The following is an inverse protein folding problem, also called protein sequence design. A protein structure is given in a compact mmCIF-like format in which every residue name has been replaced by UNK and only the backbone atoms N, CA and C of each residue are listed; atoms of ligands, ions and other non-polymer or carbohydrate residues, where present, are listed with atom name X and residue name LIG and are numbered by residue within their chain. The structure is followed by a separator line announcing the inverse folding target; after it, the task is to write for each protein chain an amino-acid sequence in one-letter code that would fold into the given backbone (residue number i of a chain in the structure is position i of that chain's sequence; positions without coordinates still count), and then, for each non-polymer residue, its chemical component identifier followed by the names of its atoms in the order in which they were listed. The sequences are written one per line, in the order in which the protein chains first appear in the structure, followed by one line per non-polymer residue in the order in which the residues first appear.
data_IF_569874589234
#
_entry.id   IF_569874589234
#
_cell.length_a   1.000
_cell.length_b   1.000
_cell.length_c   1.000
_cell.angle_alpha   90.00
_cell.angle_beta   90.00
_cell.angle_gamma   90.00
#
_symmetry.space_group_name_H-M   'P 1'
#
loop_
_entity.id
_entity.type
_entity.pdbx_description
1 polymer ?
#
# COMPACT_ATOMS: atom_id res chain seq x y z
N UNK A 1 -10.08 -13.04 6.22
CA UNK A 1 -9.61 -12.35 7.16
C UNK A 1 -8.81 -13.43 8.47
N UNK A 2 -7.85 -12.88 8.95
CA UNK A 2 -6.94 -12.98 9.67
C UNK A 2 -7.17 -11.53 10.74
N UNK A 3 -6.70 -11.77 11.75
CA UNK A 3 -7.45 -10.67 12.69
C UNK A 3 -5.89 -10.94 13.54
N UNK A 4 -4.83 -9.36 13.87
CA UNK A 4 -4.03 -9.67 14.59
C UNK A 4 -3.66 -8.37 15.57
N UNK A 5 -3.69 -8.28 17.22
CA UNK A 5 -3.69 -7.21 17.67
C UNK A 5 -2.41 -7.42 18.36
N UNK A 6 -1.22 -6.70 18.44
CA UNK A 6 0.20 -6.36 18.71
C UNK A 6 0.00 -4.95 19.49
N UNK A 7 0.39 -5.64 21.51
CA UNK A 7 0.49 -4.38 21.81
C UNK A 7 2.26 -4.11 22.68
N UNK A 8 2.96 -3.40 22.97
CA UNK A 8 4.13 -3.54 23.92
C UNK A 8 3.58 -2.81 25.14
N UNK A 9 4.50 -2.96 25.85
CA UNK A 9 4.79 -1.82 27.37
C UNK A 9 5.59 -0.74 27.33
N UNK A 10 5.10 0.24 27.96
CA UNK A 10 6.15 1.48 27.72
C UNK A 10 6.65 1.50 28.89
N UNK A 11 7.51 0.15 30.06
CA UNK A 11 8.31 0.27 31.35
C UNK A 11 9.13 -0.27 30.16
N UNK A 12 9.92 -0.79 29.01
CA UNK A 12 10.90 -0.92 28.49
C UNK A 12 11.57 0.41 27.23
N UNK A 13 12.66 -0.04 26.84
CA UNK A 13 12.64 1.27 25.57
C UNK A 13 12.21 0.68 24.73
N UNK A 14 11.72 1.27 23.31
CA UNK A 14 11.55 1.27 21.96
C UNK A 14 12.17 0.29 21.22
N UNK A 15 13.60 0.11 21.61
CA UNK A 15 14.41 -0.45 20.55
C UNK A 15 13.57 -2.23 20.98
N UNK A 16 13.77 -2.55 22.10
CA UNK A 16 13.08 -3.55 22.37
C UNK A 16 11.83 -3.80 22.52
N UNK A 17 10.92 -2.70 22.80
CA UNK A 17 9.35 -2.69 22.52
C UNK A 17 9.68 -3.45 20.85
N UNK A 18 10.08 -2.73 19.83
CA UNK A 18 9.65 -3.33 18.40
C UNK A 18 10.36 -4.35 17.96
N UNK A 19 11.50 -4.53 18.86
CA UNK A 19 11.95 -6.13 18.55
C UNK A 19 10.72 -7.05 18.83
N UNK A 20 10.82 -6.56 20.24
CA UNK A 20 9.69 -8.22 21.04
C UNK A 20 8.33 -7.75 20.42
N UNK A 21 7.60 -6.66 19.84
CA UNK A 21 6.55 -6.89 18.90
C UNK A 21 6.66 -7.46 17.67
N UNK A 22 7.72 -7.47 16.78
CA UNK A 22 8.09 -8.73 15.64
C UNK A 22 8.21 -9.68 15.73
N UNK A 23 8.61 -10.08 16.62
CA UNK A 23 8.80 -11.45 17.47
C UNK A 23 7.88 -12.37 18.05
N UNK A 24 6.45 -11.34 19.05
CA UNK A 24 5.35 -11.78 18.97
C UNK A 24 4.77 -11.62 17.77
N UNK A 25 4.61 -11.39 16.93
CA UNK A 25 3.80 -11.28 15.79
C UNK A 25 4.07 -12.62 14.86
N UNK A 26 5.56 -12.68 14.69
CA UNK A 26 6.05 -13.61 14.33
C UNK A 26 5.51 -14.98 14.84
N UNK A 27 5.69 -14.95 16.26
CA UNK A 27 4.98 -16.64 16.83
C UNK A 27 3.82 -17.25 16.63
N UNK A 28 2.54 -15.90 16.43
CA UNK A 28 1.51 -16.46 16.40
C UNK A 28 1.06 -16.48 15.51
N UNK A 29 1.51 -15.81 13.91
CA UNK A 29 1.49 -15.80 12.68
C UNK A 29 2.36 -16.74 11.87
N UNK A 30 3.23 -17.83 12.22
CA UNK A 30 4.04 -18.85 11.40
C UNK A 30 3.67 -18.99 10.29
N UNK A 31 2.62 -19.76 10.41
CA UNK A 31 2.08 -20.60 9.55
C UNK A 31 1.31 -20.07 8.43
N UNK A 32 0.41 -18.68 8.66
CA UNK A 32 0.23 -17.56 7.71
C UNK A 32 1.42 -17.10 6.92
N UNK A 33 2.94 -17.11 7.65
CA UNK A 33 3.63 -16.33 7.11
C UNK A 33 4.23 -17.20 6.28
N UNK A 34 4.89 -18.55 6.50
CA UNK A 34 5.21 -19.60 5.98
C UNK A 34 4.31 -19.62 4.43
N UNK A 35 2.48 -19.81 4.63
CA UNK A 35 2.15 -19.73 3.52
C UNK A 35 1.94 -18.85 2.68
N UNK A 36 2.69 -17.41 3.06
CA UNK A 36 2.41 -16.03 2.16
C UNK A 36 3.80 -16.43 1.68
N UNK A 37 4.43 -16.44 2.44
CA UNK A 37 6.20 -16.62 1.52
C UNK A 37 5.76 -17.62 0.54
N UNK A 38 5.30 -18.40 0.23
CA UNK A 38 5.27 -19.72 -0.72
C UNK A 38 4.30 -19.38 -1.79
N UNK A 39 3.59 -18.78 -1.69
CA UNK A 39 2.62 -17.96 -2.60
C UNK A 39 3.13 -17.33 -3.64
N UNK A 40 4.20 -15.77 -2.81
CA UNK A 40 4.28 -15.18 -3.55
C UNK A 40 5.59 -14.84 -3.29
N UNK A 41 6.59 -15.26 -2.54
CA UNK A 41 8.42 -14.40 -3.24
C UNK A 41 9.26 -15.40 -3.35
N UNK A 42 8.96 -17.01 -2.49
CA UNK A 42 9.78 -17.89 -2.43
C UNK A 42 10.68 -18.24 -3.77
N UNK A 43 10.20 -17.69 -4.97
CA UNK A 43 11.07 -18.20 -5.76
C UNK A 43 11.82 -16.96 -6.06
N UNK A 44 11.32 -15.71 -5.29
CA UNK A 44 12.21 -14.49 -6.15
C UNK A 44 13.79 -14.28 -5.78
N UNK A 45 14.83 -14.10 -7.13
CA UNK A 45 16.21 -14.26 -6.86
C UNK A 45 16.56 -15.64 -6.16
N UNK A 46 16.07 -16.42 -6.48
CA UNK A 46 16.14 -17.70 -5.67
C UNK A 46 17.97 -18.65 -6.24
N UNK A 47 17.81 -19.71 -5.97
CA UNK A 47 19.83 -20.05 -6.51
C UNK A 47 19.78 -21.10 -8.18
N UNK A 48 18.37 -20.89 -8.45
CA UNK A 48 17.86 -21.58 -9.59
C UNK A 48 17.62 -20.47 -11.00
N UNK A 49 18.10 -19.36 -10.77
CA UNK A 49 17.38 -18.67 -11.60
C UNK A 49 18.28 -17.55 -12.48
N UNK A 50 17.66 -17.64 -13.80
CA UNK A 50 18.15 -17.57 -14.81
C UNK A 50 18.95 -15.42 -14.71
N UNK A 51 18.14 -14.77 -14.23
CA UNK A 51 18.32 -13.48 -13.75
C UNK A 51 19.32 -13.16 -12.92
N UNK A 52 20.57 -13.48 -13.16
CA UNK A 52 21.70 -13.31 -11.84
C UNK A 52 22.47 -12.14 -11.85
N UNK A 53 22.38 -11.68 -12.86
CA UNK A 53 22.98 -10.28 -13.29
C UNK A 53 21.61 -8.43 -12.39
N UNK A 54 20.77 -9.08 -12.97
CA UNK A 54 19.49 -8.32 -11.95
C UNK A 54 19.54 -8.73 -10.25
N UNK A 55 19.06 -9.58 -9.68
CA UNK A 55 19.35 -10.23 -8.53
C UNK A 55 20.93 -9.76 -7.39
N UNK A 56 21.80 -9.71 -8.39
CA UNK A 56 23.66 -9.32 -7.70
C UNK A 56 23.07 -7.55 -7.51
N UNK A 57 22.62 -6.92 -8.65
CA UNK A 57 22.54 -5.63 -8.43
C UNK A 57 21.46 -5.32 -7.27
N UNK A 58 20.20 -5.39 -7.54
CA UNK A 58 19.16 -5.59 -6.78
C UNK A 58 19.96 -5.78 -4.85
N UNK A 59 20.48 -6.76 -5.02
CA UNK A 59 21.47 -7.40 -3.66
C UNK A 59 22.07 -6.05 -2.89
N UNK A 60 23.33 -6.03 -4.10
CA UNK A 60 23.80 -4.61 -3.86
C UNK A 60 23.61 -3.76 -3.50
N UNK A 61 22.74 -3.51 -3.94
CA UNK A 61 21.77 -1.93 -3.63
C UNK A 61 20.94 -1.75 -2.48
N UNK A 62 20.84 -2.66 -2.05
CA UNK A 62 19.80 -3.13 -0.94
C UNK A 62 21.00 -3.32 0.18
N UNK A 63 22.32 -3.60 0.11
CA UNK A 63 23.10 -3.87 1.26
C UNK A 63 23.93 -2.78 1.11
N UNK A 64 24.12 -1.43 0.22
CA UNK A 64 24.44 -0.27 0.17
C UNK A 64 23.03 0.53 0.98
N UNK A 65 22.08 0.83 0.31
CA UNK A 65 21.09 1.38 0.82
C UNK A 65 21.34 1.05 2.95
N UNK A 66 21.17 -0.10 3.15
CA UNK A 66 20.94 -0.64 4.59
C UNK A 66 22.29 0.07 5.32
N UNK A 67 23.30 -0.02 4.62
CA UNK A 67 24.83 0.69 5.04
C UNK A 67 24.78 1.99 5.72
N UNK A 68 24.17 2.56 4.49
CA UNK A 68 24.00 4.36 4.34
C UNK A 68 22.72 4.42 5.62
N UNK A 69 21.71 4.20 5.55
CA UNK A 69 20.58 3.81 6.68
C UNK A 69 21.15 3.83 8.13
N UNK A 70 22.38 3.27 8.61
CA UNK A 70 23.21 2.99 9.31
C UNK A 70 23.59 4.14 9.68
N UNK A 71 24.81 4.62 8.48
CA UNK A 71 25.31 5.70 8.53
C UNK A 71 25.11 6.57 9.09
N UNK A 72 24.18 7.22 8.33
CA UNK A 72 22.61 8.02 8.86
C UNK A 72 22.34 8.21 10.56
N UNK A 73 22.13 7.22 10.71
CA UNK A 73 21.94 7.46 12.42
C UNK A 73 22.77 7.21 13.05
N UNK A 74 24.31 7.04 12.65
CA UNK A 74 25.32 6.82 13.61
C UNK A 74 25.74 8.86 13.92
N UNK A 75 25.60 9.23 12.44
CA UNK A 75 25.88 10.62 12.56
C UNK A 75 24.59 11.54 13.32
N UNK A 76 23.82 11.00 14.14
CA UNK A 76 22.85 11.82 15.13
C UNK A 76 22.22 12.96 14.27
N UNK A 77 22.51 13.16 12.97
CA UNK A 77 21.36 14.14 12.39
C UNK A 77 19.91 13.93 12.55
N UNK A 78 19.08 15.23 12.86
CA UNK A 78 17.85 14.27 12.57
C UNK A 78 17.08 13.34 13.53
N UNK A 79 17.66 13.25 15.36
CA UNK A 79 17.25 12.30 16.08
C UNK A 79 15.69 12.41 16.30
N UNK A 80 15.07 12.37 16.09
CA UNK A 80 13.48 12.47 15.73
C UNK A 80 12.88 11.25 14.55
N UNK A 81 13.68 12.24 13.55
CA UNK A 81 13.33 10.58 12.17
C UNK A 81 14.23 9.55 12.04
N UNK A 82 15.40 9.43 12.53
CA UNK A 82 16.13 8.10 12.56
C UNK A 82 16.00 7.55 13.72
N UNK A 83 15.73 8.01 14.92
CA UNK A 83 14.85 7.04 16.16
C UNK A 83 13.89 6.23 15.23
N UNK A 84 12.89 6.91 15.11
CA UNK A 84 11.59 6.01 13.97
C UNK A 84 11.83 5.43 13.17
N UNK A 85 12.91 5.67 11.90
CA UNK A 85 13.37 4.49 11.16
C UNK A 85 14.39 3.30 11.96
N UNK A 86 15.09 3.52 13.27
CA UNK A 86 15.49 2.68 13.98
C UNK A 86 14.41 1.38 14.57
N UNK A 87 13.87 1.99 14.83
CA UNK A 87 12.63 1.39 15.77
C UNK A 87 11.82 -0.06 14.92
N UNK A 88 11.11 0.07 13.91
CA UNK A 88 10.69 -0.69 13.00
C UNK A 88 12.08 -1.41 12.67
N UNK A 89 13.24 -0.76 11.97
CA UNK A 89 14.61 -1.64 11.04
C UNK A 89 15.35 -2.51 12.17
N UNK A 90 14.84 -2.37 13.95
CA UNK A 90 16.08 -3.62 14.49
C UNK A 90 15.72 -4.58 14.50
N UNK A 91 14.70 -5.31 14.09
CA UNK A 91 14.58 -7.10 13.55
C UNK A 91 15.15 -7.12 12.68
N UNK A 92 15.00 -6.33 11.49
CA UNK A 92 16.02 -6.46 10.02
C UNK A 92 16.76 -6.24 9.77
N UNK A 93 17.41 -5.22 10.73
CA UNK A 93 19.05 -4.32 10.74
C UNK A 93 19.79 -4.66 11.29
N UNK A 94 19.96 -6.43 12.26
CA UNK A 94 21.15 -6.85 12.86
C UNK A 94 21.71 -8.01 12.41
N UNK A 95 22.65 -7.51 11.36
CA UNK A 95 23.62 -8.64 10.93
C UNK A 95 24.03 -9.70 11.67
N UNK A 96 24.36 -9.65 13.07
CA UNK A 96 25.30 -9.92 13.87
C UNK A 96 25.14 -9.57 15.62
N UNK A 97 23.80 -10.86 15.95
CA UNK A 97 24.18 -10.73 17.54
C UNK A 97 24.67 -12.64 17.71
N UNK A 98 26.00 -12.44 18.32
CA UNK A 98 25.63 -13.94 18.64
C UNK A 98 25.19 -14.29 19.84
N UNK A 99 23.82 -14.78 19.77
CA UNK A 99 23.59 -15.93 20.50
C UNK A 99 23.45 -16.55 19.86
N UNK A 100 24.05 -17.49 19.45
CA UNK A 100 23.75 -18.84 19.26
C UNK A 100 23.42 -19.95 20.21
N UNK A 101 22.91 -20.90 19.30
CA UNK A 101 22.47 -22.03 19.79
C UNK A 101 21.15 -22.25 20.63
N UNK A 102 19.88 -21.53 21.04
CA UNK A 102 18.93 -21.37 21.76
C UNK A 102 17.52 -20.69 20.99
N UNK A 103 17.69 -19.72 19.99
CA UNK A 103 16.85 -19.03 19.17
C UNK A 103 16.58 -19.74 17.97
N UNK A 104 17.12 -20.59 17.19
CA UNK A 104 17.11 -20.72 16.02
C UNK A 104 16.32 -22.25 15.99
N UNK A 105 15.25 -22.18 17.50
CA UNK A 105 14.08 -22.93 17.24
C UNK A 105 12.56 -22.14 17.06
N UNK A 106 12.46 -20.90 16.97
CA UNK A 106 11.29 -19.54 17.27
C UNK A 106 10.91 -19.36 16.10
N UNK A 107 11.55 -19.07 14.96
CA UNK A 107 11.03 -18.59 13.75
C UNK A 107 11.01 -20.35 12.61
N UNK A 108 9.77 -20.11 11.90
CA UNK A 108 9.59 -21.36 11.21
C UNK A 108 10.72 -21.16 9.54
N UNK A 109 11.00 -19.65 9.43
CA UNK A 109 12.37 -19.43 8.10
C UNK A 109 13.41 -19.99 8.84
N UNK A 110 13.68 -20.05 10.13
CA UNK A 110 15.42 -20.30 10.40
C UNK A 110 15.36 -21.71 10.18
N UNK A 111 14.71 -23.04 10.32
CA UNK A 111 14.86 -24.17 9.98
C UNK A 111 14.57 -24.50 8.95
N UNK A 112 14.58 -23.73 7.48
CA UNK A 112 15.08 -23.66 6.39
C UNK A 112 16.52 -23.46 6.10
N UNK A 113 16.89 -22.71 6.87
CA UNK A 113 18.63 -22.60 6.98
C UNK A 113 19.42 -23.50 7.63
N UNK A 114 18.72 -24.81 8.01
CA UNK A 114 19.76 -25.99 8.48
C UNK A 114 19.50 -27.05 7.10
N UNK A 115 19.48 -26.60 6.01
CA UNK A 115 19.60 -27.45 4.74
C UNK A 115 21.25 -27.34 4.40
N UNK A 116 22.11 -26.97 5.45
CA UNK A 116 23.42 -27.59 4.49
C UNK A 116 23.72 -26.03 3.19
N UNK A 117 23.35 -25.24 3.12
CA UNK A 117 23.56 -24.31 2.26
C UNK A 117 23.74 -23.07 2.52
N UNK A 118 25.65 -22.83 2.57
CA UNK A 118 25.92 -21.43 3.37
C UNK A 118 26.32 -21.04 2.28
N UNK A 119 25.44 -20.12 1.49
CA UNK A 119 25.30 -18.51 1.02
C UNK A 119 24.01 -18.74 0.93
N UNK A 120 23.40 -17.45 1.64
CA UNK A 120 21.74 -16.59 1.53
C UNK A 120 22.43 -15.36 1.04
N UNK A 121 22.43 -14.78 0.48
CA UNK A 121 23.03 -13.27 -0.19
C UNK A 121 22.10 -12.47 1.49
N UNK A 122 22.71 -11.30 1.55
CA UNK A 122 22.50 -10.28 2.98
C UNK A 122 20.96 -9.48 2.88
N UNK A 123 20.19 -10.06 1.67
CA UNK A 123 18.58 -9.89 1.51
C UNK A 123 17.98 -10.89 2.18
N UNK A 124 16.89 -10.41 2.90
CA UNK A 124 16.57 -11.79 4.31
C UNK A 124 15.31 -12.33 3.67
N UNK A 125 14.83 -13.09 3.13
CA UNK A 125 13.52 -13.69 2.97
C UNK A 125 12.15 -12.27 3.30
N UNK A 126 12.85 -12.11 4.97
CA UNK A 126 11.56 -10.87 5.32
C UNK A 126 11.84 -9.34 4.96
N UNK A 127 12.97 -9.36 4.37
CA UNK A 127 12.92 -8.24 3.94
C UNK A 127 12.12 -7.77 1.90
N UNK A 128 12.54 -8.85 1.39
CA UNK A 128 11.69 -8.88 0.48
C UNK A 128 9.64 -9.13 0.82
N UNK A 129 9.34 -9.28 1.96
CA UNK A 129 7.80 -9.15 2.10
C UNK A 129 7.49 -7.69 2.38
N UNK A 130 8.40 -6.70 2.35
CA UNK A 130 8.29 -5.69 2.61
C UNK A 130 8.30 -4.70 1.88
N UNK A 131 9.27 -5.30 0.20
CA UNK A 131 9.74 -4.17 -0.65
C UNK A 131 8.95 -4.81 -1.89
N UNK A 132 7.73 -5.40 -1.36
CA UNK A 132 6.56 -6.13 -2.71
C UNK A 132 6.41 -4.79 -3.44
N UNK A 133 6.03 -3.75 -3.25
CA UNK A 133 5.65 -2.54 -4.29
C UNK A 133 6.84 -1.71 -4.77
N UNK A 134 8.22 -1.53 -3.94
CA UNK A 134 9.52 -1.20 -4.21
C UNK A 134 10.04 -1.81 -5.29
N UNK A 135 9.78 -3.08 -5.41
CA UNK A 135 10.67 -4.04 -6.55
C UNK A 135 9.57 -3.37 -7.85
N UNK A 136 8.24 -2.96 -7.81
CA UNK A 136 7.65 -2.90 -9.01
C UNK A 136 8.60 -1.42 -9.74
N UNK A 137 9.02 -0.36 -9.27
CA UNK A 137 9.86 0.32 -9.54
C UNK A 137 11.75 -0.05 -9.63
N UNK A 138 11.79 -0.70 -8.61
CA UNK A 138 13.57 -1.69 -8.50
C UNK A 138 13.51 -2.25 -10.07
N UNK A 139 12.80 -3.15 -10.07
CA UNK A 139 12.65 -4.03 -11.35
C UNK A 139 12.75 -3.21 -12.52
N UNK A 140 12.00 -1.88 -13.06
CA UNK A 140 12.38 -1.19 -14.07
C UNK A 140 13.67 -0.78 -13.56
N UNK A 141 13.98 -0.42 -12.77
CA UNK A 141 15.21 0.58 -12.65
C UNK A 141 16.53 -0.10 -12.71
N UNK A 142 16.49 -1.29 -12.78
CA UNK A 142 17.94 -2.51 -12.53
C UNK A 142 17.47 -3.37 -14.19
N UNK A 143 16.66 -2.86 -15.08
CA UNK A 143 16.44 -3.68 -16.53
C UNK A 143 16.06 -5.21 -15.81
N UNK A 144 15.33 -5.36 -15.33
CA UNK A 144 14.73 -6.81 -15.32
C UNK A 144 14.12 -7.68 -16.59
N UNK A 145 14.80 -8.58 -17.11
CA UNK A 145 14.53 -8.69 -18.65
C UNK A 145 13.61 -9.66 -18.66
N UNK A 146 13.06 -10.97 -17.50
CA UNK A 146 12.38 -11.66 -17.67
C UNK A 146 10.80 -11.34 -17.29
N UNK A 147 10.60 -10.24 -16.80
CA UNK A 147 9.34 -9.87 -16.73
C UNK A 147 9.34 -8.06 -16.67
N UNK A 148 8.93 -7.91 -17.82
CA UNK A 148 8.96 -6.31 -18.16
C UNK A 148 7.59 -6.15 -17.02
N UNK A 149 7.65 -4.63 -16.80
CA UNK A 149 6.64 -4.25 -15.73
C UNK A 149 5.17 -4.04 -16.82
N UNK A 150 4.32 -4.54 -16.18
CA UNK A 150 2.99 -5.09 -16.88
C UNK A 150 2.26 -3.59 -17.19
N UNK A 151 2.56 -2.93 -18.52
CA UNK A 151 2.09 -1.51 -19.19
C UNK A 151 0.38 -1.42 -18.53
N UNK A 152 0.49 -0.61 -17.71
CA UNK A 152 -1.11 0.02 -17.29
C UNK A 152 -2.03 -0.81 -15.93
N UNK A 153 -0.80 -1.94 -15.58
CA UNK A 153 -1.26 -2.75 -14.35
C UNK A 153 -2.00 -1.60 -13.16
N UNK A 154 -2.91 -1.43 -13.00
CA UNK A 154 -3.79 -0.74 -11.91
C UNK A 154 -3.26 -1.17 -10.98
N UNK A 155 -3.65 -0.68 -9.64
CA UNK A 155 -3.60 -1.65 -8.32
C UNK A 155 -4.22 -1.30 -6.66
N UNK A 156 -5.11 0.04 -7.25
CA UNK A 156 -6.39 0.32 -6.66
C UNK A 156 -7.42 1.28 -6.98
N UNK A 157 -8.28 1.37 -6.53
CA UNK A 157 -9.26 2.10 -6.63
C UNK A 157 -9.52 2.80 -5.31
N UNK A 158 -9.86 4.01 -5.30
CA UNK A 158 -10.40 4.77 -3.83
C UNK A 158 -10.98 6.20 -3.55
N UNK A 159 -11.77 6.03 -3.08
CA UNK A 159 -12.79 7.25 -2.82
C UNK A 159 -13.10 7.64 -1.25
N UNK A 160 -12.85 8.76 -1.19
CA UNK A 160 -13.46 9.81 -0.51
C UNK A 160 -14.18 10.67 -0.57
N UNK A 161 -15.67 10.18 0.27
CA UNK A 161 -17.09 10.92 0.10
C UNK A 161 -17.51 11.76 1.12
N UNK A 162 -17.89 12.93 1.24
CA UNK A 162 -18.71 13.88 1.89
C UNK A 162 -20.18 13.60 1.56
N UNK A 163 -20.94 12.93 2.46
CA UNK A 163 -22.29 11.97 2.70
C UNK A 163 -23.42 13.69 2.57
N UNK A 164 -24.54 13.48 2.02
CA UNK A 164 -25.37 14.81 1.76
C UNK A 164 -25.75 15.63 3.20
N UNK A 165 -25.45 16.75 2.90
CA UNK A 165 -25.03 17.66 3.97
C UNK A 165 -23.93 17.50 5.00
N UNK A 166 -22.86 17.08 4.53
CA UNK A 166 -21.68 16.71 5.29
C UNK A 166 -21.42 15.84 6.57
N UNK A 167 -22.84 15.38 6.67
CA UNK A 167 -22.80 14.68 7.59
C UNK A 167 -22.48 13.45 8.03
N UNK A 168 -21.53 13.05 7.34
CA UNK A 168 -20.06 12.20 7.04
C UNK A 168 -19.39 12.31 6.43
N UNK A 169 -18.13 11.76 6.22
CA UNK A 169 -17.06 11.90 5.29
C UNK A 169 -16.50 10.10 5.48
N UNK A 170 -16.82 9.73 4.34
CA UNK A 170 -16.97 8.17 4.37
C UNK A 170 -15.56 8.09 3.37
N UNK A 171 -14.69 6.95 3.78
CA UNK A 171 -13.31 7.09 3.74
C UNK A 171 -12.81 5.38 3.09
N UNK A 172 -12.97 5.22 1.23
CA UNK A 172 -12.65 3.78 1.15
C UNK A 172 -11.53 3.57 -0.07
N UNK A 173 -11.19 2.26 0.10
CA UNK A 173 -10.25 2.00 -0.72
C UNK A 173 -10.24 0.16 -1.18
N UNK A 174 -10.36 -0.19 -2.01
CA UNK A 174 -10.29 -1.87 -3.24
C UNK A 174 -9.13 -1.47 -3.57
N UNK A 175 -7.93 -2.22 -3.34
CA UNK A 175 -6.63 -3.11 -3.05
C UNK A 175 -6.86 -4.03 -4.84
N UNK A 176 -5.88 -3.50 -5.77
CA UNK A 176 -5.92 -4.37 -6.72
C UNK A 176 -4.50 -5.14 -6.65
N UNK A 177 -4.32 -6.19 -6.70
CA UNK A 177 -3.06 -7.10 -6.68
C UNK A 177 -3.32 -8.82 -6.84
N UNK A 178 -2.04 -9.33 -7.25
CA UNK A 178 -2.37 -10.82 -7.71
C UNK A 178 -3.24 -11.27 -6.78
N UNK A 179 -3.71 -12.46 -6.92
CA UNK A 179 -5.01 -12.94 -6.38
C UNK A 179 -4.19 -14.53 -5.34
N UNK A 180 -2.69 -14.54 -5.76
CA UNK A 180 -1.56 -15.27 -4.93
C UNK A 180 -1.51 -14.60 -3.47
N UNK A 181 -1.75 -13.38 -3.07
CA UNK A 181 -1.15 -12.28 -1.97
C UNK A 181 -2.72 -12.99 -1.35
N UNK A 182 -3.44 -13.18 -1.22
CA UNK A 182 -4.79 -13.16 -0.49
C UNK A 182 -4.96 -14.20 0.61
N UNK A 183 -3.65 -13.89 1.15
CA UNK A 183 -3.31 -14.25 2.53
C UNK A 183 -3.90 -13.00 3.25
N UNK A 184 -4.58 -12.02 3.79
CA UNK A 184 -4.71 -10.92 4.55
C UNK A 184 -4.95 -11.24 6.05
N UNK A 185 -4.50 -10.02 6.26
CA UNK A 185 -4.70 -9.74 8.12
C UNK A 185 -4.74 -8.38 8.40
N UNK A 186 -5.61 -8.60 9.29
CA UNK A 186 -6.40 -6.77 9.84
C UNK A 186 -5.04 -6.77 11.16
N UNK A 187 -4.63 -5.65 10.82
CA UNK A 187 -3.22 -5.33 12.25
C UNK A 187 -4.38 -4.29 12.86
N UNK A 188 -3.75 -4.64 14.58
CA UNK A 188 -4.26 -3.39 15.39
C UNK A 188 -2.79 -3.53 16.28
N UNK A 189 -2.01 -2.29 16.13
CA UNK A 189 -0.38 -2.21 16.73
C UNK A 189 -1.01 -1.26 17.65
N UNK A 190 -0.92 -1.45 19.05
CA UNK A 190 -0.50 -0.64 20.30
C UNK A 190 1.16 -0.34 20.30
N UNK A 191 1.61 0.70 20.20
CA UNK A 191 3.08 0.56 20.24
C UNK A 191 3.22 2.33 20.77
N UNK A 192 3.51 2.25 22.50
CA UNK A 192 3.71 3.73 23.41
C UNK A 192 5.03 3.75 22.93
N UNK A 193 5.55 4.22 21.75
CA UNK A 193 6.96 4.33 21.33
C UNK A 193 7.04 5.90 21.83
N UNK A 194 8.18 6.72 22.27
CA UNK A 194 8.74 7.76 22.14
C UNK A 194 9.07 8.41 21.04
N UNK A 195 8.73 9.78 20.64
CA UNK A 195 9.29 10.84 19.60
C UNK A 195 10.95 10.84 19.38
N UNK A 196 11.69 10.57 20.36
CA UNK A 196 13.32 10.45 20.27
C UNK A 196 13.23 9.51 21.65
N UNK A 197 14.54 9.01 21.12
CA UNK A 197 15.15 8.27 22.14
C UNK A 197 15.83 8.50 23.81
N UNK A 198 15.59 10.17 23.95
CA UNK A 198 15.99 10.95 25.21
C UNK A 198 14.84 11.54 25.66
N UNK A 199 13.85 11.38 24.76
CA UNK A 199 11.85 12.08 24.98
C UNK A 199 11.68 11.32 25.56
N UNK A 200 10.53 12.03 26.87
CA UNK A 200 9.33 11.59 27.29
C UNK A 200 7.94 11.36 26.29
N UNK A 201 8.22 12.43 25.67
CA UNK A 201 6.84 12.51 24.37
C UNK A 201 6.09 11.29 23.54
N UNK A 202 5.59 10.29 23.86
CA UNK A 202 4.81 9.33 22.89
C UNK A 202 4.29 10.17 21.56
N UNK A 203 4.55 9.38 20.59
CA UNK A 203 4.33 9.27 18.86
C UNK A 203 2.49 9.58 19.01
N UNK A 204 2.44 10.13 17.80
CA UNK A 204 1.04 10.92 17.53
C UNK A 204 0.09 9.45 17.23
N UNK A 205 0.76 8.76 16.21
CA UNK A 205 0.46 7.91 16.16
C UNK A 205 0.71 6.32 16.76
N UNK A 206 0.68 5.93 17.95
CA UNK A 206 0.98 5.10 18.59
C UNK A 206 0.22 3.95 18.74
N UNK A 207 -1.64 3.86 18.20
CA UNK A 207 -2.38 2.96 17.46
C UNK A 207 -2.79 2.99 16.13
N UNK A 208 -2.60 2.20 16.05
CA UNK A 208 -2.60 1.73 14.29
C UNK A 208 -3.25 0.70 13.88
N UNK A 209 -4.43 0.74 13.26
CA UNK A 209 -5.17 -0.30 12.41
C UNK A 209 -5.01 -0.14 10.86
N UNK A 210 -4.62 -1.15 10.22
CA UNK A 210 -4.72 -1.53 8.87
C UNK A 210 -4.63 -2.72 8.23
N UNK A 211 -5.45 -2.92 6.99
CA UNK A 211 -5.17 -3.71 6.07
C UNK A 211 -3.89 -4.27 5.58
N UNK A 212 -3.81 -5.83 6.15
CA UNK A 212 -2.18 -6.13 6.04
C UNK A 212 -2.15 -7.79 5.28
N UNK A 213 -0.60 -8.22 5.16
CA UNK A 213 -0.35 -9.88 5.07
C UNK A 213 0.56 -10.02 5.88
N UNK A 214 0.57 -11.51 6.26
CA UNK A 214 1.54 -12.26 6.78
C UNK A 214 2.87 -12.30 6.77
N UNK A 215 3.52 -11.34 7.96
CA UNK A 215 4.94 -11.16 7.79
C UNK A 215 5.14 -9.86 7.05
N UNK A 216 4.24 -8.50 6.70
CA UNK A 216 4.30 -7.48 6.28
C UNK A 216 4.38 -6.60 7.47
N UNK A 217 4.86 -6.33 7.64
CA UNK A 217 4.80 -4.88 9.37
C UNK A 217 4.59 -3.18 8.43
N UNK A 218 3.87 -3.69 7.53
CA UNK A 218 2.73 -2.13 7.14
C UNK A 218 1.80 -3.09 6.53
N UNK A 219 0.90 -2.12 6.11
CA UNK A 219 0.06 -2.40 4.92
C UNK A 219 -0.05 -2.84 4.00
N UNK A 220 0.47 -2.34 2.97
CA UNK A 220 0.86 -3.00 1.12
C UNK A 220 0.09 -2.33 0.75
N UNK A 221 -1.27 -2.17 1.38
CA UNK A 221 -2.29 -1.92 -0.25
C UNK A 221 -2.33 -0.09 -0.37
N UNK A 222 -2.27 0.79 0.09
CA UNK A 222 -2.38 1.16 1.66
C UNK A 222 -3.74 1.33 2.30
N UNK A 223 -3.70 1.37 3.45
CA UNK A 223 -4.63 1.67 4.27
C UNK A 223 -4.94 1.94 5.69
N UNK A 224 -4.70 2.89 6.33
CA UNK A 224 -4.25 3.00 8.08
C UNK A 224 -5.57 3.89 8.82
N UNK A 225 -5.65 3.32 9.73
CA UNK A 225 -6.91 4.16 10.37
C UNK A 225 -5.60 4.90 12.09
N UNK A 226 -4.89 5.93 12.70
CA UNK A 226 -4.28 6.19 13.24
C UNK A 226 -4.24 6.83 14.71
N UNK A 227 -3.79 6.92 15.63
CA UNK A 227 -4.71 7.53 17.09
C UNK A 227 -4.41 9.02 16.85
N UNK A 228 -3.91 9.42 15.74
CA UNK A 228 -3.41 10.93 15.52
C UNK A 228 -4.87 11.54 15.09
N UNK A 229 -5.97 10.90 14.40
CA UNK A 229 -7.21 11.21 14.15
C UNK A 229 -6.59 11.63 12.73
N UNK A 230 -5.78 10.44 12.29
CA UNK A 230 -5.18 10.43 10.64
C UNK A 230 -5.97 9.22 9.79
N UNK A 231 -6.26 9.22 8.93
CA UNK A 231 -6.58 8.12 7.85
C UNK A 231 -5.47 8.24 6.43
N UNK A 232 -4.57 7.90 6.98
CA UNK A 232 -3.69 8.06 5.87
C UNK A 232 -3.74 6.82 4.77
N UNK A 233 -3.79 6.93 3.58
CA UNK A 233 -4.07 5.65 2.38
C UNK A 233 -3.15 6.05 1.15
N UNK A 234 -2.54 5.26 0.71
CA UNK A 234 -1.21 5.46 -0.50
C UNK A 234 -2.23 4.57 -1.66
N UNK A 235 -2.47 5.03 -2.98
CA UNK A 235 -2.47 3.56 -3.75
C UNK A 235 -0.94 3.63 -4.27
N UNK A 236 -0.29 2.26 -3.30
CA UNK A 236 1.28 1.92 -3.38
C UNK A 236 1.79 3.01 -2.44
N UNK A 237 3.24 1.76 -1.88
CA UNK A 237 3.69 3.02 -0.44
C UNK A 237 5.25 2.54 -0.26
N UNK A 238 6.25 3.28 -0.13
CA UNK A 238 7.61 3.60 0.56
C UNK A 238 7.40 4.42 2.03
N UNK A 239 8.02 4.01 2.63
CA UNK A 239 8.38 4.49 4.07
C UNK A 239 7.14 5.02 5.02
N UNK A 240 5.86 4.59 4.84
CA UNK A 240 4.40 5.36 5.93
C UNK A 240 4.74 5.37 7.57
N UNK A 241 5.55 4.25 8.19
CA UNK A 241 6.21 3.84 9.18
C UNK A 241 6.75 4.99 9.57
N UNK A 242 7.10 5.88 9.74
CA UNK A 242 7.79 7.47 10.32
C UNK A 242 6.60 8.28 10.19
N UNK A 243 6.07 8.87 8.99
CA UNK A 243 5.28 9.51 8.74
C UNK A 243 3.86 9.16 9.54
N UNK A 244 3.08 7.98 9.76
CA UNK A 244 2.20 7.43 10.51
C UNK A 244 1.96 7.66 11.72
N UNK A 245 3.84 7.68 12.45
CA UNK A 245 3.48 7.37 13.90
C UNK A 245 4.07 9.12 13.97
N UNK A 246 4.93 9.87 13.42
CA UNK A 246 5.01 11.39 13.89
C UNK A 246 3.93 12.03 13.40
N UNK A 247 3.15 12.23 12.49
CA UNK A 247 2.68 12.68 11.92
C UNK A 247 1.50 13.47 12.61
N UNK A 248 0.77 14.89 12.89
CA UNK A 248 -0.35 15.07 13.63
C UNK A 248 -0.99 15.25 12.81
N UNK A 249 -1.53 15.98 11.24
CA UNK A 249 -1.68 16.97 10.55
C UNK A 249 -1.54 16.17 9.18
N UNK A 250 -2.16 16.33 8.38
CA UNK A 250 -2.01 16.01 6.77
C UNK A 250 -0.70 16.68 6.33
N UNK A 251 -0.20 17.61 6.65
CA UNK A 251 0.69 18.52 6.05
C UNK A 251 1.96 18.49 6.39
N UNK A 252 2.13 17.48 7.74
CA UNK A 252 2.90 16.93 8.87
C UNK A 252 3.63 16.06 8.12
N UNK A 253 2.47 14.94 7.99
CA UNK A 253 2.25 13.89 7.00
C UNK A 253 3.16 13.91 5.91
N UNK A 254 2.93 14.86 5.02
CA UNK A 254 3.37 15.16 3.92
C UNK A 254 4.58 15.47 4.00
N UNK A 255 5.00 16.42 4.96
CA UNK A 255 6.52 17.09 5.21
C UNK A 255 7.27 15.58 5.56
N UNK A 256 6.81 14.65 6.70
CA UNK A 256 7.53 13.80 6.79
C UNK A 256 7.94 12.48 6.09
N UNK A 257 6.75 12.50 5.08
CA UNK A 257 6.95 11.58 3.83
C UNK A 257 8.14 11.83 2.49
N UNK A 258 7.82 12.83 2.27
CA UNK A 258 8.65 13.56 1.01
C UNK A 258 10.14 13.43 1.53
N UNK A 259 10.86 13.26 3.17
CA UNK A 259 12.11 12.99 3.08
C UNK A 259 12.36 12.20 2.08
N UNK A 260 14.08 12.07 2.13
CA UNK A 260 14.59 11.55 0.91
C UNK A 260 13.61 10.40 0.52
N UNK A 261 13.03 10.90 -0.90
CA UNK A 261 12.33 9.91 -1.40
C UNK A 261 13.13 9.07 -2.33
N UNK A 262 12.81 7.53 -2.37
CA UNK A 262 13.57 6.44 -3.06
C UNK A 262 12.76 6.94 -4.25
N UNK A 263 12.49 7.54 -4.81
CA UNK A 263 11.50 7.11 -6.26
C UNK A 263 11.21 5.93 -6.53
N UNK A 264 11.04 5.00 -5.58
CA UNK A 264 10.48 3.73 -5.30
C UNK A 264 8.81 3.77 -4.81
N UNK A 265 8.31 3.34 -5.48
CA UNK A 265 6.59 2.63 -4.85
C UNK A 265 5.47 3.68 -5.25
N UNK A 266 5.88 4.71 -6.19
CA UNK A 266 5.04 5.60 -6.73
C UNK A 266 3.73 6.04 -6.46
N UNK A 267 3.45 7.51 -5.73
CA UNK A 267 1.79 6.97 -5.74
C UNK A 267 1.36 8.42 -5.78
N UNK A 268 -0.22 8.47 -5.19
CA UNK A 268 -0.91 8.96 -5.00
C UNK A 268 -1.15 9.08 -3.44
N UNK A 269 -1.18 9.42 -2.60
CA UNK A 269 -1.20 9.92 -0.95
C UNK A 269 -2.77 10.80 -0.91
N UNK A 270 -3.43 9.84 0.04
CA UNK A 270 -4.38 11.16 0.62
C UNK A 270 -4.65 10.63 2.00
N UNK A 271 -4.45 12.06 2.52
CA UNK A 271 -4.38 12.05 3.85
C UNK A 271 -5.57 12.79 4.44
N UNK A 272 -6.37 12.27 5.24
CA UNK A 272 -7.64 12.73 6.02
C UNK A 272 -7.73 12.97 7.42
N UNK A 273 -7.53 14.14 7.72
CA UNK A 273 -7.61 14.73 9.13
C UNK A 273 -8.94 14.91 9.90
N UNK A 274 -9.42 13.65 10.23
CA UNK A 274 -11.00 13.68 10.59
C UNK A 274 -10.67 14.41 12.23
N UNK A 275 -9.41 15.25 12.80
CA UNK A 275 -9.64 16.32 13.62
C UNK A 275 -10.30 17.63 13.03
N UNK A 276 -9.90 17.78 11.72
CA UNK A 276 -10.19 19.07 11.05
C UNK A 276 -11.69 18.61 10.28
N UNK A 277 -12.32 17.85 10.42
CA UNK A 277 -13.78 17.30 10.20
C UNK A 277 -15.30 17.81 10.70
N UNK A 278 -16.06 18.96 11.03
CA UNK A 278 -17.20 18.42 11.41
C UNK A 278 -18.66 18.13 11.29
N UNK A 279 -19.44 17.45 11.49
CA UNK A 279 -20.11 17.18 11.15
C UNK A 279 -21.28 18.35 10.31
N UNK A 280 -22.10 18.36 9.49
CA UNK A 280 -22.58 19.54 8.90
C UNK A 280 -21.91 20.92 8.52
N UNK A 281 -20.76 21.01 9.40
CA UNK A 281 -20.02 22.44 8.69
C UNK A 281 -19.19 22.08 7.14
N UNK A 282 -18.58 22.89 6.73
CA UNK A 282 -17.83 23.47 5.82
C UNK A 282 -16.41 23.45 6.42
N UNK A 283 -15.60 23.04 5.65
CA UNK A 283 -13.72 23.24 6.23
C UNK A 283 -13.58 23.48 5.00
N UNK A 284 -12.72 24.97 4.85
CA UNK A 284 -11.59 25.68 4.05
C UNK A 284 -10.20 24.89 3.46
N UNK A 285 -9.83 23.97 4.87
CA UNK A 285 -8.58 23.09 4.94
C UNK A 285 -8.63 22.51 5.84
N UNK A 286 -7.41 21.51 5.86
CA UNK A 286 -6.82 20.50 7.04
C UNK A 286 -7.80 19.27 6.58
N UNK A 287 -8.47 19.29 5.97
CA UNK A 287 -9.42 17.71 5.87
C UNK A 287 -8.93 16.82 5.25
N UNK A 288 -8.68 17.27 3.78
CA UNK A 288 -7.67 16.47 2.81
C UNK A 288 -6.13 17.24 2.74
N UNK A 289 -5.24 16.17 2.72
CA UNK A 289 -3.61 16.40 2.04
C UNK A 289 -3.46 15.84 0.78
N UNK A 290 -3.39 15.96 -0.28
CA UNK A 290 -3.10 15.14 -1.55
C UNK A 290 -1.42 15.04 -1.46
N UNK A 291 -0.57 14.19 -1.73
CA UNK A 291 0.73 13.65 -2.25
C UNK A 291 0.78 13.08 -3.31
N UNK A 292 1.53 13.45 -4.46
CA UNK A 292 2.29 12.74 -5.50
C UNK A 292 3.36 12.59 -5.35
N UNK A 293 4.13 11.07 -5.50
CA UNK A 293 5.91 10.90 -5.38
C UNK A 293 5.92 10.32 -6.53
N UNK A 294 7.14 10.50 -7.70
CA UNK A 294 7.99 9.84 -8.98
C UNK A 294 9.37 10.18 -8.21
N UNK A 295 10.23 9.46 -9.42
CA UNK A 295 11.31 9.36 -9.33
C UNK A 295 12.13 10.73 -9.75
N UNK A 296 13.25 10.90 -9.39
CA UNK A 296 14.38 11.84 -9.20
C UNK A 296 13.58 13.45 -8.27
N UNK A 297 13.36 12.47 -7.29
CA UNK A 297 13.11 13.27 -6.00
C UNK A 297 11.58 14.25 -6.15
N UNK A 298 10.98 14.39 -7.40
CA UNK A 298 9.57 15.28 -7.55
C UNK A 298 8.50 14.64 -6.81
N UNK A 299 7.89 15.47 -5.56
CA UNK A 299 7.06 15.33 -4.99
C UNK A 299 6.14 16.39 -5.11
N UNK A 300 4.67 16.26 -5.02
CA UNK A 300 3.82 17.64 -5.40
C UNK A 300 3.18 17.43 -4.32
N UNK A 301 3.17 18.24 -3.31
CA UNK A 301 1.92 18.31 -2.04
C UNK A 301 0.67 19.39 -1.91
N UNK A 302 -0.09 19.18 -1.94
CA UNK A 302 -1.41 20.27 -2.21
C UNK A 302 -2.72 19.64 -0.88
N UNK A 303 -3.42 20.92 -0.62
CA UNK A 303 -4.58 20.54 0.64
C UNK A 303 -5.71 20.83 -0.49
N UNK A 304 -6.23 19.83 -0.77
CA UNK A 304 -7.57 19.95 -1.31
C UNK A 304 -9.17 19.46 -1.09
N UNK A 305 -8.76 20.26 0.46
CA UNK A 305 -9.93 19.86 1.06
C UNK A 305 -11.32 21.37 0.15
N UNK A 306 -10.35 21.88 0.06
CA UNK A 306 -12.01 23.02 -0.78
C UNK A 306 -12.10 22.29 -2.30
N UNK A 307 -11.42 21.76 -2.72
CA UNK A 307 -12.80 21.11 -3.89
C UNK A 307 -13.27 19.40 -3.12
N UNK A 308 -12.48 18.96 -2.10
CA UNK A 308 -13.47 17.98 -2.12
C UNK A 308 -14.72 18.43 -1.42
N UNK A 309 -14.94 19.41 -1.17
CA UNK A 309 -16.18 20.59 -0.45
C UNK A 309 -17.19 20.84 -1.83
N UNK A 310 -16.35 21.32 -2.64
CA UNK A 310 -17.32 21.76 -3.99
C UNK A 310 -17.91 20.00 -4.77
N UNK A 311 -16.73 19.23 -5.02
CA UNK A 311 -17.50 18.51 -5.77
C UNK A 311 -18.13 17.32 -4.72
N UNK A 312 -18.07 17.52 -3.64
CA UNK A 312 -18.47 16.70 -2.67
C UNK A 312 -17.94 14.78 -2.59
N UNK A 313 -16.54 14.28 -3.23
CA UNK A 313 -16.10 13.83 -3.60
C UNK A 313 -14.61 13.92 -3.63
N UNK A 314 -13.71 12.62 -3.52
CA UNK A 314 -12.09 12.50 -4.10
C UNK A 314 -12.11 11.08 -4.38
N UNK A 315 -11.52 10.95 -5.54
CA UNK A 315 -11.29 9.64 -6.47
C UNK A 315 -9.93 9.48 -6.82
N UNK A 316 -9.37 8.45 -6.86
CA UNK A 316 -8.12 8.14 -6.94
C UNK A 316 -8.27 6.50 -7.72
N UNK A 317 -7.29 6.29 -8.70
CA UNK A 317 -7.42 5.34 -9.57
C UNK A 317 -6.30 5.07 -10.86
N UNK A 318 -4.99 5.25 -10.01
CA UNK A 318 -4.02 5.34 -10.56
C UNK A 318 -3.29 6.31 -11.85
N UNK A 319 -4.18 7.31 -11.32
CA UNK A 319 -3.09 8.38 -12.74
C UNK A 319 -3.06 9.36 -12.04
N UNK A 320 -2.19 10.56 -12.03
CA UNK A 320 -1.78 11.35 -11.42
C UNK A 320 -2.50 12.20 -11.63
N UNK A 321 -3.38 13.15 -10.34
CA UNK A 321 -3.60 14.65 -10.58
C UNK A 321 -3.28 15.41 -10.91
N UNK A 322 -2.00 15.59 -10.39
CA UNK A 322 -1.58 17.08 -10.65
C UNK A 322 -0.58 16.58 -11.83
N UNK A 323 -0.78 17.45 -12.96
CA UNK A 323 -0.42 17.80 -14.03
C UNK A 323 1.61 17.85 -14.04
N UNK A 324 1.73 18.57 -13.79
CA UNK A 324 3.45 18.17 -13.65
C UNK A 324 4.02 17.04 -13.21
N UNK A 325 3.30 16.13 -12.18
CA UNK A 325 3.63 14.83 -12.00
C UNK A 325 2.83 13.94 -13.28
N UNK A 326 1.81 14.19 -14.13
CA UNK A 326 1.58 13.79 -14.83
C UNK A 326 1.97 13.84 -16.22
N UNK A 327 2.90 14.98 -16.47
CA UNK A 327 3.77 15.11 -17.66
C UNK A 327 4.57 14.26 -17.40
N UNK A 328 5.52 14.61 -16.26
CA UNK A 328 6.71 13.91 -16.16
C UNK A 328 6.83 12.52 -16.29
N UNK A 329 5.54 11.72 -15.39
CA UNK A 329 5.73 10.20 -15.76
C UNK A 329 5.41 9.74 -16.76
N UNK A 330 5.31 10.72 -18.04
CA UNK A 330 5.16 10.27 -19.52
C UNK A 330 3.87 9.67 -19.78
N UNK A 331 2.58 10.18 -18.58
CA UNK A 331 1.37 9.80 -19.10
C UNK A 331 0.60 10.67 -20.41
N UNK A 332 1.93 11.65 -20.62
CA UNK A 332 0.82 12.38 -22.27
C UNK A 332 1.45 11.76 -23.31
N UNK A 333 2.53 10.74 -22.99
CA UNK A 333 2.64 9.38 -24.27
C UNK A 333 1.71 8.84 -24.59
N UNK A 334 1.86 7.88 -23.34
CA UNK A 334 0.46 7.07 -23.39
C UNK A 334 -1.05 7.30 -24.02
N UNK A 335 -1.32 8.00 -23.30
CA UNK A 335 -2.30 9.40 -23.99
C UNK A 335 -2.32 9.22 -25.33
N UNK A 336 -1.41 9.73 -25.95
CA UNK A 336 -1.46 10.33 -27.07
C UNK A 336 -1.75 8.42 -28.42
N UNK A 337 -0.94 7.55 -27.44
CA UNK A 337 -0.50 6.07 -27.88
C UNK A 337 -1.64 5.56 -27.72
N UNK A 338 -2.67 5.89 -26.80
CA UNK A 338 -3.99 4.94 -26.17
C UNK A 338 -4.92 4.90 -25.81
N UNK A 339 -4.98 6.21 -25.81
CA UNK A 339 -6.25 7.26 -25.70
C UNK A 339 -6.58 7.26 -24.17
N UNK A 340 -8.04 7.50 -24.15
CA UNK A 340 -8.28 8.01 -22.46
C UNK A 340 -8.15 6.98 -21.62
N UNK A 341 -7.86 5.63 -21.56
CA UNK A 341 -7.66 4.95 -20.72
C UNK A 341 -6.43 5.21 -19.82
N UNK A 342 -5.59 5.94 -20.64
CA UNK A 342 -4.43 7.00 -19.58
C UNK A 342 -5.00 8.23 -19.09
N UNK A 343 -5.73 8.67 -19.61
CA UNK A 343 -6.30 10.39 -19.21
C UNK A 343 -7.06 10.29 -17.68
N UNK A 344 -6.00 11.57 -17.19
CA UNK A 344 -6.85 11.63 -15.66
C UNK A 344 -8.15 11.46 -15.66
N UNK A 345 -9.30 12.23 -16.25
CA UNK A 345 -10.75 12.32 -16.34
C UNK A 345 -11.42 11.55 -17.59
N UNK A 346 -10.88 10.64 -18.34
CA UNK A 346 -11.06 9.93 -19.28
C UNK A 346 -11.13 8.74 -18.88
N UNK A 347 -10.27 8.31 -18.20
CA UNK A 347 -10.22 6.59 -18.13
C UNK A 347 -11.05 5.90 -17.43
N UNK A 348 -11.57 4.68 -17.63
CA UNK A 348 -12.60 4.09 -17.31
C UNK A 348 -12.75 4.45 -15.86
N UNK A 349 -12.40 4.02 -14.72
CA UNK A 349 -12.71 4.44 -13.73
C UNK A 349 -13.08 5.72 -13.11
N UNK A 350 -12.47 6.57 -13.63
CA UNK A 350 -12.57 8.34 -13.70
C UNK A 350 -13.92 8.23 -14.12
N UNK A 351 -14.86 7.86 -15.29
CA UNK A 351 -15.63 8.43 -15.45
C UNK A 351 -16.78 7.24 -15.22
N UNK A 352 -16.48 5.85 -14.42
CA UNK A 352 -17.41 5.57 -13.24
C UNK A 352 -17.85 6.15 -12.14
N UNK A 353 -16.40 6.51 -11.38
CA UNK A 353 -16.85 7.45 -10.32
C UNK A 353 -17.72 8.65 -10.63
N UNK A 354 -17.58 9.33 -11.57
CA UNK A 354 -17.70 10.85 -11.86
C UNK A 354 -19.46 10.40 -11.98
N UNK A 355 -19.71 9.26 -12.86
CA UNK A 355 -21.56 9.15 -12.99
C UNK A 355 -21.24 8.48 -11.42
N UNK A 356 -21.35 7.75 -10.79
CA UNK A 356 -21.93 6.48 -9.54
C UNK A 356 -21.57 7.56 -8.21
N UNK A 357 -20.47 8.31 -8.01
CA UNK A 357 -20.39 8.68 -6.48
C UNK A 357 -21.63 9.31 -6.02
N UNK A 358 -22.50 9.99 -6.41
CA UNK A 358 -23.41 10.61 -6.06
C UNK A 358 -24.66 9.69 -5.13
N UNK A 359 -24.68 8.45 -5.85
CA UNK A 359 -25.60 6.98 -5.28
C UNK A 359 -24.92 6.73 -4.26
N UNK A 360 -23.70 6.75 -3.92
CA UNK A 360 -23.05 6.46 -2.41
C UNK A 360 -23.66 8.00 -1.08
N UNK A 361 -24.85 6.95 -0.50
CA UNK A 361 -25.24 7.94 0.71
C UNK A 361 -24.96 7.38 1.86
N UNK A 362 -24.30 6.02 2.21
CA UNK A 362 -24.07 5.39 3.79
C UNK A 362 -23.12 4.37 3.25
N UNK A 363 -22.71 3.59 4.07
CA UNK A 363 -21.38 2.45 3.80
C UNK A 363 -22.37 1.60 3.00
N UNK A 364 -23.49 1.05 2.88
CA UNK A 364 -23.55 -0.14 2.47
C UNK A 364 -23.65 0.61 0.79
N UNK A 365 -23.72 1.42 0.82
CA UNK A 365 -24.01 2.11 -0.61
C UNK A 365 -22.60 2.53 -1.65
N UNK A 366 -21.52 2.48 -0.12
CA UNK A 366 -19.73 3.08 -0.31
C UNK A 366 -19.77 1.39 -1.00
N UNK A 367 -19.78 0.42 0.25
CA UNK A 367 -19.69 -1.23 -0.21
C UNK A 367 -20.06 -1.00 -1.85
N UNK A 368 -20.82 -0.91 -2.11
CA UNK A 368 -21.12 -1.64 -4.02
C UNK A 368 -20.73 -1.02 -4.67
N UNK A 369 -20.42 0.41 -4.71
CA UNK A 369 -19.56 1.28 -5.40
C UNK A 369 -18.08 0.93 -5.63
N UNK A 370 -17.56 0.75 -4.42
CA UNK A 370 -16.21 0.09 -4.08
C UNK A 370 -15.73 -1.34 -4.97
N UNK A 371 -17.07 -2.71 -4.89
CA UNK A 371 -17.05 -3.58 -5.13
C UNK A 371 -17.99 -3.29 -6.98
N UNK A 372 -17.74 -2.43 -7.27
CA UNK A 372 -18.54 -2.52 -8.67
C UNK A 372 -17.58 -2.76 -9.62
N UNK A 373 -18.58 -3.90 -10.02
CA UNK A 373 -17.43 -4.24 -11.83
C UNK A 373 -18.73 -5.29 -12.55
N UNK A 374 -19.31 -4.52 -13.15
CA UNK A 374 -20.25 -5.00 -14.07
C UNK A 374 -20.34 -5.15 -15.62
N UNK A 375 -19.08 -5.27 -16.01
CA UNK A 375 -17.93 -5.20 -17.28
C UNK A 375 -18.72 -5.65 -18.82
N UNK A 376 -19.37 -7.05 -18.15
CA UNK A 376 -20.16 -7.06 -18.86
C UNK A 376 -21.37 -6.57 -20.03
N UNK A 377 -21.77 -5.49 -19.28
CA UNK A 377 -23.25 -4.47 -19.60
C UNK A 377 -23.19 -2.59 -19.41
N UNK A 378 -21.77 -2.45 -18.69
CA UNK A 378 -21.30 -1.66 -18.50
C UNK A 378 -20.89 -0.69 -19.72
N UNK A 379 -21.17 0.30 -20.81
CA UNK A 379 -20.80 0.62 -21.84
C UNK A 379 -19.30 1.80 -21.68
N UNK A 380 -19.15 1.66 -19.80
CA UNK A 380 -17.89 2.67 -19.47
C UNK A 380 -16.93 1.31 -19.18
N UNK A 381 -17.55 -0.07 -19.40
CA UNK A 381 -16.19 -1.05 -19.42
C UNK A 381 -15.33 -1.63 -20.57
N UNK A 382 -16.18 -1.10 -21.78
CA UNK A 382 -15.35 -1.34 -23.24
C UNK A 382 -14.41 -0.73 -23.14
N UNK A 383 -13.19 -1.59 -24.31
CA UNK A 383 -12.14 -1.08 -24.31
C UNK A 383 -12.33 -0.49 -25.94
N UNK A 384 -11.21 0.21 -26.69
CA UNK A 384 -10.98 0.18 -27.80
C UNK A 384 -9.88 -0.67 -28.45
N UNK A 385 -9.85 -1.44 -29.13
CA UNK A 385 -9.23 -2.28 -29.89
C UNK A 385 -8.66 -3.39 -28.96
N UNK A 386 -9.68 -3.89 -28.11
CA UNK A 386 -9.76 -5.24 -27.73
C UNK A 386 -11.25 -6.19 -28.45
N UNK A 387 -11.00 -7.15 -28.61
CA UNK A 387 -11.80 -8.08 -28.92
C UNK A 387 -11.76 -9.25 -27.97
N UNK A 388 -12.67 -9.91 -27.70
CA UNK A 388 -14.19 -8.68 -27.13
C UNK A 388 -13.69 -7.52 -26.59
N UNK A 389 -15.18 -6.51 -26.94
CA UNK A 389 -14.67 -5.18 -26.52
C UNK A 389 -14.93 -5.02 -24.56
N UNK A 390 -15.55 -5.83 -24.40
CA UNK A 390 -15.69 -5.71 -22.83
C UNK A 390 -14.56 -6.03 -21.69
N UNK A 391 -13.74 -5.62 -21.22
CA UNK A 391 -13.30 -5.94 -20.27
C UNK A 391 -13.11 -5.57 -18.70
N UNK A 392 -12.93 -6.33 -18.04
CA UNK A 392 -13.33 -6.81 -16.65
C UNK A 392 -12.04 -5.81 -15.92
N UNK A 393 -10.91 -5.53 -16.32
CA UNK A 393 -10.23 -4.77 -15.79
C UNK A 393 -10.70 -2.94 -15.88
N UNK A 394 -11.53 -3.18 -16.70
CA UNK A 394 -12.16 -1.22 -16.83
C UNK A 394 -13.48 -1.34 -15.75
N UNK A 395 -13.28 -1.37 -14.69
CA UNK A 395 -14.18 -1.52 -13.45
C UNK A 395 -13.63 -0.57 -12.37
N UNK A 396 -14.76 -0.67 -10.86
CA UNK A 396 -14.10 -0.11 -9.50
C UNK A 396 -13.14 -1.15 -9.02
N UNK A 397 -13.64 -2.11 -9.34
CA UNK A 397 -12.90 -3.21 -8.29
C UNK A 397 -12.32 -4.69 -9.63
N UNK A 398 -11.68 -4.61 -10.06
CA UNK A 398 -11.19 -5.35 -11.71
C UNK A 398 -11.24 -6.32 -11.33
N UNK A 399 -11.52 -7.43 -12.14
CA UNK A 399 -11.26 -8.90 -12.12
C UNK A 399 -10.80 -9.23 -13.61
N UNK A 400 -9.64 -9.21 -13.64
CA UNK A 400 -8.86 -9.66 -15.05
C UNK A 400 -8.94 -10.98 -15.26
N UNK A 401 -9.04 -12.17 -14.61
CA UNK A 401 -9.12 -13.55 -14.45
C UNK A 401 -10.43 -13.90 -15.52
N UNK A 402 -11.49 -12.98 -15.80
CA UNK A 402 -12.57 -13.24 -16.28
C UNK A 402 -12.68 -12.70 -18.01
N UNK A 403 -11.09 -12.14 -18.28
CA UNK A 403 -10.79 -11.76 -19.54
C UNK A 403 -10.41 -12.83 -20.04
N UNK A 404 -11.08 -13.22 -21.81
CA UNK A 404 -10.27 -14.07 -22.28
C UNK A 404 -9.13 -14.72 -22.63
N UNK A 405 -8.75 -15.43 -22.14
CA UNK A 405 -7.09 -15.75 -22.59
C UNK A 405 -6.86 -15.54 -23.99
N UNK A 406 -7.25 -15.76 -24.93
CA UNK A 406 -7.34 -15.65 -26.37
C UNK A 406 -7.95 -14.44 -27.16
N UNK A 407 -8.17 -13.33 -26.17
CA UNK A 407 -8.43 -12.23 -26.67
C UNK A 407 -7.93 -11.54 -27.11
N UNK A 408 -8.28 -10.52 -28.16
CA UNK A 408 -7.02 -9.76 -28.46
C UNK A 408 -7.15 -7.97 -27.78
N UNK A 409 -5.66 -7.79 -27.26
CA UNK A 409 -5.43 -6.56 -25.70
C UNK A 409 -4.84 -5.55 -26.73
N UNK A 410 -4.75 -4.21 -26.84
CA UNK A 410 -3.57 -3.46 -27.22
C UNK A 410 -2.44 -3.26 -26.09
N UNK A 411 -2.69 -3.77 -25.06
CA UNK A 411 -1.68 -3.83 -23.92
C UNK A 411 -1.82 -4.48 -22.75
N UNK A 412 -0.76 -5.06 -21.74
CA UNK A 412 -0.69 -6.18 -20.61
C UNK A 412 -1.54 -6.43 -19.81
N UNK A 413 -2.17 -5.01 -19.52
CA UNK A 413 -2.82 -5.22 -18.66
C UNK A 413 -4.44 -5.50 -18.41
N UNK A 414 -4.67 -5.54 -19.89
CA UNK A 414 -5.86 -5.51 -20.65
C UNK A 414 -6.37 -6.65 -20.44
N UNK A 415 -5.54 -7.78 -20.27
CA UNK A 415 -5.30 -9.03 -20.84
C UNK A 415 -5.86 -9.99 -19.24
N UNK A 416 -6.07 -11.34 -19.62
CA UNK A 416 -6.63 -12.53 -18.84
C UNK A 416 -5.23 -12.17 -17.58
N UNK A 417 -5.58 -12.01 -16.54
CA UNK A 417 -4.49 -12.34 -15.43
C UNK A 417 -5.05 -12.92 -13.86
N UNK A 418 -4.29 -13.36 -12.91
CA UNK A 418 -4.82 -13.52 -12.35
C UNK A 418 -4.21 -12.62 -10.66
N UNK A 419 -4.86 -11.13 -10.88
CA UNK A 419 -4.90 -10.18 -10.84
C UNK A 419 -6.32 -9.29 -10.59
N UNK A 420 -6.70 -8.65 -9.98
CA UNK A 420 -7.54 -7.73 -10.14
C UNK A 420 -8.31 -7.32 -8.02
N UNK A 421 -9.55 -6.54 -8.22
CA UNK A 421 -9.62 -6.05 -6.87
C UNK A 421 -9.36 -7.27 -5.81
N UNK A 422 -9.00 -7.07 -4.65
CA UNK A 422 -9.06 -8.26 -3.76
C UNK A 422 -9.37 -8.00 -2.61
N UNK A 423 -9.70 -6.78 -2.35
CA UNK A 423 -10.33 -6.22 -0.92
C UNK A 423 -10.93 -5.50 -0.91
N UNK A 424 -11.88 -4.97 -0.22
CA UNK A 424 -12.46 -3.48 0.00
C UNK A 424 -12.53 -3.15 1.80
N UNK A 425 -11.82 -1.81 1.72
CA UNK A 425 -12.29 -1.32 3.24
C UNK A 425 -12.62 -0.60 3.42
N UNK A 426 -13.63 0.22 4.53
CA UNK A 426 -14.08 1.98 4.57
C UNK A 426 -14.00 2.23 6.17
N UNK A 427 -13.68 3.43 6.23
CA UNK A 427 -13.97 4.03 7.62
C UNK A 427 -15.03 4.99 7.47
N UNK A 428 -15.35 5.81 8.34
CA UNK A 428 -16.07 7.15 8.89
C UNK A 428 -15.77 8.18 10.03
N UNK A 429 -16.25 8.96 10.13
CA UNK A 429 -16.13 9.73 11.49
C UNK A 429 -16.31 9.21 12.51
N UNK A 430 -17.45 8.65 12.14
CA UNK A 430 -17.93 8.10 13.96
C UNK A 430 -16.89 6.59 13.82
N UNK A 431 -16.47 5.69 12.91
CA UNK A 431 -15.64 4.36 13.21
C UNK A 431 -14.45 4.46 13.48
N UNK A 432 -13.79 6.05 12.48
CA UNK A 432 -12.19 5.91 13.42
C UNK A 432 -11.80 6.70 14.56
N UNK A 433 -12.34 7.37 15.12
CA UNK A 433 -11.98 7.11 16.63
C UNK A 433 -11.79 5.63 17.73
N UNK A 434 -12.60 4.92 17.24
CA UNK A 434 -12.62 3.91 18.16
C UNK A 434 -11.99 2.41 17.16
N UNK A 435 -11.38 2.97 15.90
CA UNK A 435 -10.24 1.95 15.55
C UNK A 435 -11.44 1.04 14.36
N UNK A 436 -12.20 1.08 13.93
CA UNK A 436 -12.96 0.37 13.41
C UNK A 436 -13.00 0.60 11.96
N UNK A 437 -13.02 -0.35 11.27
CA UNK A 437 -13.57 -0.53 9.82
C UNK A 437 -14.98 -1.40 9.16
N UNK A 438 -15.21 -1.13 7.83
CA UNK A 438 -15.78 -2.30 6.97
C UNK A 438 -14.67 -3.12 6.49
N UNK A 439 -14.87 -4.38 6.39
CA UNK A 439 -13.69 -4.96 5.50
C UNK A 439 -14.43 -6.41 4.82
N UNK A 440 -14.11 -6.04 3.27
CA UNK A 440 -14.32 -7.30 2.07
C UNK A 440 -13.43 -8.25 1.88
N UNK A 441 -13.00 -9.41 2.05
CA UNK A 441 -11.93 -10.00 1.46
C UNK A 441 -12.46 -10.63 0.07
N UNK A 442 -11.48 -10.82 -0.89
CA UNK A 442 -11.31 -11.89 -2.04
C UNK A 442 -12.69 -10.71 -3.40
N UNK A 443 -12.18 -11.52 -4.34
CA UNK A 443 -12.93 -10.51 -5.33
C UNK A 443 -14.34 -10.36 -5.49
N UNK A 444 -14.37 -8.96 -6.16
CA UNK A 444 -15.73 -8.87 -6.55
C UNK A 444 -16.81 -10.52 -6.89
N UNK A 445 -17.80 -10.55 -6.41
CA UNK A 445 -18.98 -11.39 -6.69
C UNK A 445 -20.50 -10.59 -6.90
N UNK A 446 -20.02 -9.37 -6.55
CA UNK A 446 -21.29 -8.38 -6.67
C UNK A 446 -22.46 -8.80 -8.03
N UNK A 447 -21.27 -8.50 -9.11
CA UNK A 447 -22.09 -8.44 -10.57
C UNK A 447 -21.70 -9.56 -11.27
N UNK A 448 -20.64 -10.18 -11.30
CA UNK A 448 -19.99 -10.90 -11.47
C UNK A 448 -19.74 -12.92 -10.69
N UNK A 449 -19.34 -13.64 -11.45
CA UNK A 449 -19.02 -15.01 -10.79
C UNK A 449 -17.96 -15.07 -9.84
N UNK A 450 -18.61 -15.26 -8.41
CA UNK A 450 -17.54 -15.47 -7.47
C UNK A 450 -16.48 -16.13 -7.92
N UNK A 451 -14.96 -15.92 -7.40
CA UNK A 451 -13.50 -16.23 -8.00
C UNK A 451 -13.64 -17.84 -6.99
N UNK A 452 -13.10 -18.50 -7.86
CA UNK A 452 -12.49 -19.65 -7.48
C UNK A 452 -11.63 -20.71 -8.12
N UNK A 453 -10.85 -21.01 -6.80
CA UNK A 453 -9.46 -21.87 -7.67
C UNK A 453 -9.24 -22.93 -8.72
N UNK A 454 -10.24 -23.59 -8.22
CA UNK A 454 -10.32 -25.17 -8.60
C UNK A 454 -10.86 -25.53 -9.70
#
# INVERSE_FOLDING_TARGET
WAFLEVATSDAYNDSLQAYAAGLAEAAVSEQLIYMHWMNTVVGYCGPFKYETDYCEKLQGYLEANLAWMQEQMEKGADPEYWHQVRGPSCPVLRPRAPLSARAGALWPLAALQHSGLALVPAVTAEQLLQLGGDLEDLESAFNRSAAPPVLGSGSCSALLKLLPGNRDLLVAHDTWTSYQSMLRVIKKYTLPFRTSARGNAQIPGSVQVFSSYPGTIFSGDDFYILSSGLVSRGCFGGLPPVANRLARSGAEWAALFQRLNSGTYNNQWMVVDYKAFSPGAVARRGVLTVLEQIPRGLVVVDDKTELLYQQGYWASYNVPYFEEIFNASGNLELVKKYGDWFSYDGSPRARIFQRNQTLVRDMDSMVRLMRFNNYLRDPLSRCQGCDPPQNAENAISARSDLNPANGTYPFPALRQRSHGGTDMKITSFSLAPTFRLVAASGPTWDDVPPFQWS
#
